data_IF_649680783297
#
_entry.id   IF_649680783297
#
_cell.length_a   1.000
_cell.length_b   1.000
_cell.length_c   1.000
_cell.angle_alpha   90.00
_cell.angle_beta   90.00
_cell.angle_gamma   90.00
#
_symmetry.space_group_name_H-M   'P 1'
#
loop_
_entity.id
_entity.type
_entity.pdbx_description
1 polymer ?
#
# COMPACT_ATOMS: atom_id res chain seq x y z
N UNK A 1 84.25 119.63 94.82
CA UNK A 1 84.68 119.35 93.54
C UNK A 1 84.23 117.54 93.30
N UNK A 2 84.10 116.62 94.67
CA UNK A 2 84.07 115.13 94.59
C UNK A 2 82.64 115.06 94.63
N UNK A 3 81.49 115.72 95.35
CA UNK A 3 80.57 115.53 95.07
C UNK A 3 79.43 116.20 93.81
N UNK A 4 80.22 116.96 93.08
CA UNK A 4 79.86 117.05 91.88
C UNK A 4 80.14 115.96 90.86
N UNK A 5 81.17 115.42 90.72
CA UNK A 5 81.87 113.78 89.88
C UNK A 5 81.00 112.68 90.49
N UNK A 6 80.48 112.59 92.04
CA UNK A 6 79.50 111.31 92.17
C UNK A 6 78.55 111.39 91.45
N UNK A 7 77.97 112.80 91.27
CA UNK A 7 76.40 113.25 91.18
C UNK A 7 76.39 113.01 89.50
N UNK A 8 77.71 113.71 88.63
CA UNK A 8 77.80 113.06 87.34
C UNK A 8 77.80 112.01 86.91
N UNK A 9 78.44 111.57 87.52
CA UNK A 9 78.61 109.65 87.74
C UNK A 9 77.24 108.79 87.87
N UNK A 10 77.05 109.32 89.39
CA UNK A 10 75.52 108.31 88.91
C UNK A 10 74.30 108.98 87.88
N UNK A 11 74.01 109.93 87.57
CA UNK A 11 73.50 110.22 86.42
C UNK A 11 73.72 109.69 84.91
N UNK A 12 75.21 109.34 84.66
CA UNK A 12 75.82 107.85 83.95
C UNK A 12 75.24 106.84 83.76
N UNK A 13 75.12 106.33 85.18
CA UNK A 13 74.69 104.88 85.34
C UNK A 13 73.39 104.91 86.26
N UNK A 14 72.61 105.80 85.63
CA UNK A 14 71.16 106.04 85.86
C UNK A 14 71.21 105.89 84.01
N UNK A 15 71.48 106.74 82.81
CA UNK A 15 71.59 106.55 81.85
C UNK A 15 71.45 105.24 81.49
N UNK A 16 72.71 104.82 81.79
CA UNK A 16 72.78 103.18 81.49
C UNK A 16 72.10 102.34 81.87
N UNK A 17 71.69 102.22 82.81
CA UNK A 17 70.34 101.77 83.38
C UNK A 17 69.22 101.67 83.00
N UNK A 18 68.34 102.92 83.02
CA UNK A 18 68.00 103.20 81.77
C UNK A 18 67.97 102.75 80.21
N UNK A 19 68.98 103.31 79.37
CA UNK A 19 69.47 102.08 78.05
C UNK A 19 69.96 100.67 78.38
N UNK A 20 69.89 99.63 79.16
CA UNK A 20 69.95 98.54 79.76
C UNK A 20 68.13 97.88 80.10
N UNK A 21 67.96 99.02 80.58
CA UNK A 21 66.06 98.59 80.90
C UNK A 21 65.53 98.56 79.53
N UNK A 22 65.89 99.45 78.85
CA UNK A 22 64.90 99.63 77.22
C UNK A 22 65.18 98.19 76.36
N UNK A 23 66.76 98.09 76.23
CA UNK A 23 67.23 97.18 75.77
C UNK A 23 66.43 95.49 76.09
N UNK A 24 66.33 95.07 77.08
CA UNK A 24 65.56 94.14 78.24
C UNK A 24 64.80 94.04 77.80
N UNK A 25 63.39 95.19 78.06
CA UNK A 25 62.47 95.29 77.43
C UNK A 25 62.50 95.00 76.15
N UNK A 26 63.00 95.54 74.70
CA UNK A 26 62.72 95.27 73.46
C UNK A 26 63.25 93.58 73.24
N UNK A 27 64.30 93.02 73.73
CA UNK A 27 64.90 91.78 73.96
C UNK A 27 63.79 90.83 74.33
N UNK A 28 63.02 91.26 75.52
CA UNK A 28 61.84 90.66 76.29
C UNK A 28 60.16 90.74 75.28
N UNK A 29 60.14 91.78 74.69
CA UNK A 29 59.41 91.74 73.25
C UNK A 29 59.38 90.65 71.89
N UNK A 30 60.62 91.23 71.57
CA UNK A 30 61.12 90.13 70.38
C UNK A 30 61.15 88.73 70.67
N UNK A 31 61.64 88.50 72.15
CA UNK A 31 61.53 86.75 72.42
C UNK A 31 60.02 86.85 72.47
N UNK A 32 58.84 87.40 72.73
CA UNK A 32 57.74 86.98 73.23
C UNK A 32 57.16 87.31 71.74
N UNK A 33 57.43 87.60 70.57
CA UNK A 33 57.32 87.65 69.39
C UNK A 33 57.95 86.65 68.58
N UNK A 34 58.82 86.01 69.17
CA UNK A 34 59.29 84.60 68.42
C UNK A 34 58.78 83.58 69.02
N UNK A 35 58.15 83.71 70.32
CA UNK A 35 56.90 82.60 70.90
C UNK A 35 55.99 82.31 70.48
N UNK A 36 54.98 83.08 69.71
CA UNK A 36 54.22 83.68 69.60
C UNK A 36 53.79 83.08 67.65
N UNK A 37 55.42 83.58 66.78
CA UNK A 37 55.52 82.92 65.97
C UNK A 37 56.19 81.57 65.76
N UNK A 38 56.64 80.82 66.72
CA UNK A 38 57.22 79.59 66.73
C UNK A 38 55.74 78.80 67.07
N UNK A 39 54.70 79.25 68.04
CA UNK A 39 53.57 78.47 68.52
C UNK A 39 52.83 78.51 67.27
N UNK A 40 52.41 79.28 66.35
CA UNK A 40 51.78 79.48 65.36
C UNK A 40 52.36 78.63 64.08
N UNK A 41 53.86 78.89 64.23
CA UNK A 41 54.21 77.51 63.09
C UNK A 41 53.81 76.32 63.35
N UNK A 42 53.77 76.08 64.27
CA UNK A 42 54.08 74.57 65.30
C UNK A 42 52.28 74.23 65.04
N UNK A 43 51.13 74.74 65.41
CA UNK A 43 49.96 74.75 65.20
C UNK A 43 49.73 74.44 63.27
N UNK A 44 50.19 75.07 63.20
CA UNK A 44 50.11 75.16 61.21
C UNK A 44 50.91 73.81 60.88
N UNK A 45 52.19 73.34 61.35
CA UNK A 45 52.59 71.93 60.84
C UNK A 45 52.10 70.76 61.18
N UNK A 46 51.53 70.69 62.56
CA UNK A 46 50.76 69.77 63.59
C UNK A 46 49.26 69.75 62.77
N UNK A 47 48.71 70.79 61.85
CA UNK A 47 47.24 70.69 61.18
C UNK A 47 48.09 69.99 59.71
N UNK A 48 49.07 70.91 59.22
CA UNK A 48 49.23 69.92 58.08
C UNK A 48 49.83 68.72 58.25
N UNK A 49 50.39 67.87 58.77
CA UNK A 49 51.01 66.50 59.79
C UNK A 49 49.54 65.68 59.36
N UNK A 50 48.02 66.24 60.35
CA UNK A 50 47.16 65.93 60.65
C UNK A 50 46.23 65.47 59.18
N UNK A 51 46.34 66.27 58.05
CA UNK A 51 45.85 66.73 56.96
C UNK A 51 46.47 65.58 55.85
N UNK A 52 47.58 65.68 56.05
CA UNK A 52 48.53 64.30 55.47
C UNK A 52 48.19 63.16 55.41
N UNK A 53 47.91 62.70 56.71
CA UNK A 53 47.69 61.62 57.03
C UNK A 53 45.82 61.01 56.86
N UNK A 54 45.44 61.63 56.65
CA UNK A 54 43.92 61.92 56.37
C UNK A 54 44.05 61.21 54.99
N UNK A 55 44.81 62.43 53.95
CA UNK A 55 44.96 62.20 52.53
C UNK A 55 45.37 60.63 52.20
N UNK A 56 46.53 60.27 52.92
CA UNK A 56 47.12 58.87 52.53
C UNK A 56 46.14 57.80 52.68
N UNK A 57 45.49 58.16 53.88
CA UNK A 57 44.34 56.89 54.41
C UNK A 57 43.04 57.00 53.75
N UNK A 58 42.90 57.87 52.65
CA UNK A 58 41.95 58.41 51.62
C UNK A 58 42.64 57.62 50.55
N UNK A 59 43.94 57.57 50.16
CA UNK A 59 44.40 57.27 48.98
C UNK A 59 44.09 55.85 48.81
N UNK A 60 44.52 55.39 50.19
CA UNK A 60 44.99 53.53 50.54
C UNK A 60 43.70 53.47 50.44
N UNK A 61 42.19 53.45 50.84
CA UNK A 61 41.27 53.15 50.61
C UNK A 61 40.28 53.41 49.31
N UNK A 62 40.65 54.06 48.12
CA UNK A 62 40.52 54.93 47.09
C UNK A 62 41.50 53.52 46.09
N UNK A 63 42.73 53.12 46.19
CA UNK A 63 43.44 52.24 45.99
C UNK A 63 43.13 50.89 46.01
N UNK A 64 42.52 50.79 47.00
CA UNK A 64 41.85 49.27 47.50
C UNK A 64 40.50 48.73 47.01
N UNK A 65 39.43 50.28 46.62
CA UNK A 65 38.01 50.25 45.48
C UNK A 65 38.78 50.18 44.50
N UNK A 66 39.85 50.78 44.07
CA UNK A 66 40.16 50.74 42.64
C UNK A 66 40.45 49.55 42.55
N UNK A 67 41.66 48.58 43.19
CA UNK A 67 41.73 47.33 42.74
C UNK A 67 40.73 46.37 42.73
N UNK A 68 39.51 46.30 43.77
CA UNK A 68 38.37 45.80 43.72
C UNK A 68 37.75 45.70 42.39
N UNK A 69 37.73 46.92 41.81
CA UNK A 69 36.89 47.34 40.76
C UNK A 69 37.41 46.32 39.28
N UNK A 70 38.74 46.30 39.58
CA UNK A 70 39.65 46.22 38.34
C UNK A 70 39.59 44.48 38.13
N UNK A 71 39.62 44.39 39.18
CA UNK A 71 39.47 42.55 39.45
C UNK A 71 38.10 42.03 39.08
N UNK A 72 36.67 42.84 39.45
CA UNK A 72 35.66 42.76 39.09
C UNK A 72 35.27 42.85 37.19
N UNK A 73 35.68 43.96 37.04
CA UNK A 73 35.80 44.40 35.60
C UNK A 73 36.61 42.81 34.55
N UNK A 74 37.68 42.39 35.29
CA UNK A 74 38.28 41.48 34.48
C UNK A 74 37.58 40.28 34.80
N UNK A 75 36.62 39.81 35.89
CA UNK A 75 35.84 38.69 36.29
C UNK A 75 34.67 38.66 34.80
N UNK A 76 34.09 40.33 34.87
CA UNK A 76 32.71 40.40 33.87
C UNK A 76 33.10 40.09 32.62
N UNK A 77 34.28 40.85 31.89
CA UNK A 77 34.90 40.58 30.92
C UNK A 77 35.27 38.55 30.21
N UNK A 78 35.50 37.91 31.51
CA UNK A 78 35.88 36.64 31.23
C UNK A 78 34.91 36.14 31.00
N UNK A 79 33.30 36.47 31.92
CA UNK A 79 32.19 35.85 31.93
C UNK A 79 31.69 36.34 30.71
N UNK A 80 31.71 37.05 29.86
CA UNK A 80 31.41 37.92 28.90
C UNK A 80 31.75 37.16 27.55
N UNK A 81 32.95 36.76 27.50
CA UNK A 81 33.59 36.07 26.52
C UNK A 81 33.09 34.48 26.54
N UNK A 82 33.19 34.02 27.71
CA UNK A 82 32.46 32.28 27.74
C UNK A 82 31.05 32.39 27.44
N UNK A 83 30.16 33.61 27.69
CA UNK A 83 28.82 33.50 27.08
C UNK A 83 28.94 33.53 25.73
N UNK A 84 29.63 34.32 25.20
CA UNK A 84 29.97 34.75 23.80
C UNK A 84 30.24 33.39 23.19
N UNK A 85 31.27 32.67 23.63
CA UNK A 85 31.57 31.19 22.84
C UNK A 85 30.45 30.52 23.19
N UNK A 86 29.76 29.78 24.38
CA UNK A 86 29.00 29.29 24.26
C UNK A 86 27.59 29.57 23.59
N UNK A 87 27.15 31.02 23.03
CA UNK A 87 26.48 31.11 22.32
C UNK A 87 26.84 30.66 20.69
N UNK A 88 27.66 30.94 20.40
CA UNK A 88 28.26 30.94 18.85
C UNK A 88 28.20 29.07 18.91
N UNK A 89 28.53 28.49 19.85
CA UNK A 89 28.73 27.01 20.02
C UNK A 89 27.29 26.34 19.99
N UNK A 90 26.23 27.12 20.00
CA UNK A 90 24.67 26.73 20.53
C UNK A 90 24.30 27.06 18.71
N UNK A 91 24.43 28.31 18.10
CA UNK A 91 23.90 28.58 17.35
C UNK A 91 25.05 28.00 15.86
N UNK A 92 25.96 27.51 16.11
CA UNK A 92 26.60 26.67 15.01
C UNK A 92 26.26 25.20 14.93
N UNK A 93 25.18 24.41 16.73
CA UNK A 93 24.93 23.51 16.61
C UNK A 93 23.42 23.30 15.93
N UNK A 94 22.55 24.26 15.75
CA UNK A 94 21.41 24.99 15.43
C UNK A 94 21.15 24.92 14.32
N UNK A 95 22.66 25.29 13.67
CA UNK A 95 22.66 25.35 11.81
C UNK A 95 22.95 23.82 11.75
N UNK A 96 24.11 23.38 12.27
CA UNK A 96 24.14 21.89 11.78
C UNK A 96 22.42 21.01 11.75
N UNK A 97 22.01 20.92 12.84
CA UNK A 97 20.43 19.97 13.10
C UNK A 97 19.87 20.44 11.83
N UNK A 98 19.86 22.15 11.55
CA UNK A 98 18.95 22.44 10.54
C UNK A 98 19.55 22.02 9.39
N UNK A 99 20.32 22.12 8.76
CA UNK A 99 21.23 21.35 7.75
C UNK A 99 20.92 19.98 7.54
N UNK A 100 21.27 18.66 8.46
CA UNK A 100 20.52 17.49 8.34
C UNK A 100 19.26 17.42 8.44
N UNK A 101 18.26 17.85 9.15
CA UNK A 101 17.35 18.02 9.11
C UNK A 101 16.38 18.39 7.41
N UNK A 102 17.11 19.64 6.68
CA UNK A 102 17.08 19.91 5.36
C UNK A 102 17.18 18.67 4.64
N UNK A 103 18.72 17.96 4.42
CA UNK A 103 19.65 17.29 3.90
C UNK A 103 18.42 16.15 3.95
N UNK A 104 18.19 15.27 4.74
CA UNK A 104 17.54 14.28 5.53
C UNK A 104 15.73 14.40 4.78
N UNK A 105 15.26 15.68 4.60
CA UNK A 105 13.56 15.89 3.98
C UNK A 105 14.11 16.21 2.55
N UNK A 106 15.24 16.75 1.55
CA UNK A 106 15.52 16.91 1.03
C UNK A 106 15.57 15.74 -0.39
N UNK A 107 16.30 14.77 0.37
CA UNK A 107 16.36 13.21 -0.40
C UNK A 107 14.82 12.58 -0.36
N UNK A 108 14.02 12.79 -0.14
CA UNK A 108 12.76 12.57 -0.62
C UNK A 108 11.84 13.38 -1.12
N UNK A 109 11.74 15.19 -1.32
CA UNK A 109 11.63 15.82 -1.45
C UNK A 109 11.32 15.97 -3.02
N UNK A 110 10.32 16.34 -3.74
CA UNK A 110 10.18 16.41 -5.13
C UNK A 110 10.69 17.71 -5.48
N UNK A 111 10.71 18.26 -4.37
CA UNK A 111 12.20 19.71 -4.97
C UNK A 111 12.40 20.11 -3.62
N UNK A 112 14.01 19.74 -4.45
CA UNK A 112 15.12 19.04 -3.26
C UNK A 112 15.64 20.74 -2.91
N UNK A 113 16.03 20.82 -1.49
CA UNK A 113 16.44 21.98 -1.54
C UNK A 113 17.83 22.02 -1.44
N UNK A 114 17.68 23.30 -2.55
CA UNK A 114 19.23 23.53 -3.64
C UNK A 114 19.56 25.02 -2.60
N UNK A 115 20.50 25.05 -1.68
CA UNK A 115 21.28 26.38 -1.36
C UNK A 115 22.69 25.75 -1.49
N UNK A 116 23.42 26.81 -2.37
CA UNK A 116 24.65 27.14 -2.38
C UNK A 116 25.46 26.81 -1.09
N UNK A 117 25.69 26.16 -0.51
CA UNK A 117 26.77 26.25 0.85
C UNK A 117 27.58 27.05 0.47
N UNK A 118 27.49 28.50 0.57
CA UNK A 118 28.36 29.46 0.55
C UNK A 118 29.16 29.74 2.30
N UNK A 119 30.33 29.35 2.67
CA UNK A 119 30.72 29.43 4.33
C UNK A 119 30.52 30.59 4.88
N UNK A 120 30.01 30.25 6.09
CA UNK A 120 29.29 31.23 6.99
C UNK A 120 30.14 32.72 6.47
N UNK A 121 29.62 33.80 6.48
CA UNK A 121 30.30 34.85 5.76
C UNK A 121 30.16 35.65 7.49
N UNK A 122 31.23 36.33 7.35
CA UNK A 122 31.10 37.16 8.62
C UNK A 122 30.11 38.03 9.58
N UNK A 123 29.08 37.76 8.61
CA UNK A 123 27.77 38.68 8.55
C UNK A 123 26.40 38.11 9.06
N UNK A 124 26.23 38.41 10.26
CA UNK A 124 24.98 37.74 11.28
C UNK A 124 23.85 38.19 10.23
N UNK A 125 23.77 39.33 9.42
CA UNK A 125 22.57 38.78 8.32
C UNK A 125 22.12 37.92 7.37
N UNK A 126 23.32 37.80 6.81
CA UNK A 126 23.80 36.77 5.99
C UNK A 126 23.21 35.28 6.40
N UNK A 127 23.89 35.73 7.71
CA UNK A 127 23.43 33.72 8.12
C UNK A 127 22.23 33.50 8.68
N UNK A 128 21.46 34.33 9.33
CA UNK A 128 19.87 34.73 9.61
C UNK A 128 19.29 34.23 8.49
N UNK A 129 19.23 35.18 7.54
CA UNK A 129 18.75 34.98 6.35
C UNK A 129 18.64 33.31 5.28
N UNK A 130 19.70 32.78 5.69
CA UNK A 130 19.88 31.53 5.43
C UNK A 130 19.15 30.54 6.27
N UNK A 131 19.16 30.70 7.19
CA UNK A 131 18.43 29.84 8.49
C UNK A 131 17.07 30.12 8.59
N UNK A 132 16.25 31.39 8.18
CA UNK A 132 15.06 31.62 7.93
C UNK A 132 14.51 31.09 6.81
N UNK A 133 15.81 30.97 5.76
CA UNK A 133 15.21 30.49 4.45
C UNK A 133 14.89 28.95 4.77
N UNK A 134 16.13 28.01 5.28
CA UNK A 134 16.33 26.86 5.78
C UNK A 134 14.63 26.01 6.33
N UNK A 135 14.41 27.14 7.66
CA UNK A 135 13.17 27.33 8.37
C UNK A 135 11.62 27.02 7.64
N UNK A 136 11.90 28.27 6.58
CA UNK A 136 10.67 28.27 5.71
C UNK A 136 10.54 27.03 4.98
N UNK A 137 11.60 26.97 4.18
CA UNK A 137 11.43 25.74 3.54
C UNK A 137 10.96 24.46 3.94
N UNK A 138 11.63 23.91 4.90
CA UNK A 138 11.37 22.69 6.03
C UNK A 138 9.95 22.67 6.30
N UNK A 139 9.07 23.81 6.86
CA UNK A 139 8.05 24.53 7.03
C UNK A 139 6.96 24.05 6.14
N UNK A 140 7.22 24.54 4.74
CA UNK A 140 6.28 24.03 4.12
C UNK A 140 6.58 22.60 3.31
N UNK A 141 7.63 21.70 3.21
CA UNK A 141 7.73 20.09 2.82
C UNK A 141 7.47 19.61 4.14
N UNK A 142 6.95 19.89 5.42
CA UNK A 142 6.77 19.23 6.24
C UNK A 142 5.06 19.45 6.06
N UNK A 143 4.40 20.65 6.00
CA UNK A 143 2.54 20.43 5.68
C UNK A 143 2.52 19.79 3.83
N UNK A 144 3.55 19.97 2.70
CA UNK A 144 3.27 19.80 1.86
C UNK A 144 3.20 17.66 2.22
N UNK A 145 4.63 16.78 3.06
CA UNK A 145 4.55 15.61 3.39
C UNK A 145 2.68 15.39 4.48
N UNK A 146 2.70 15.94 4.61
CA UNK A 146 1.65 15.92 6.20
C UNK A 146 0.25 15.70 5.06
N UNK A 147 0.24 16.31 4.46
CA UNK A 147 -1.27 16.43 3.30
C UNK A 147 -1.08 15.18 2.31
N UNK A 148 0.34 14.91 1.63
CA UNK A 148 -0.07 13.68 1.02
C UNK A 148 -0.03 12.57 1.76
N UNK A 149 0.53 12.73 3.23
CA UNK A 149 0.63 11.39 4.05
C UNK A 149 -1.68 11.48 4.29
N UNK A 150 -1.93 12.60 4.51
CA UNK A 150 -3.13 12.59 4.84
C UNK A 150 -4.13 11.78 3.65
N UNK A 151 -3.84 12.48 2.40
CA UNK A 151 -4.65 11.84 1.10
C UNK A 151 -3.98 10.37 1.49
N UNK A 152 -3.20 9.79 0.94
CA UNK A 152 -2.52 8.28 0.82
C UNK A 152 -3.27 7.77 1.98
N UNK A 153 -3.39 8.21 3.40
CA UNK A 153 -4.15 7.14 4.21
C UNK A 153 -5.44 7.26 4.06
N UNK A 154 -6.44 8.31 3.15
CA UNK A 154 -7.43 8.09 2.88
C UNK A 154 -7.61 6.83 1.90
N UNK A 155 -7.14 7.36 0.91
CA UNK A 155 -7.06 6.39 -0.10
C UNK A 155 -7.00 4.76 -0.14
N UNK A 156 -5.78 4.52 0.87
CA UNK A 156 -5.78 3.46 1.34
C UNK A 156 -7.32 2.85 2.10
N UNK A 157 -7.53 3.86 3.17
CA UNK A 157 -9.19 3.15 3.84
C UNK A 157 -10.03 3.04 2.42
N UNK A 158 -10.44 3.74 1.60
CA UNK A 158 -11.21 3.65 0.60
C UNK A 158 -11.02 2.04 -0.15
N UNK A 159 -9.24 2.56 -0.54
CA UNK A 159 -9.60 1.15 -1.61
C UNK A 159 -9.78 -0.50 -0.68
N UNK A 160 -9.47 -0.07 0.82
CA UNK A 160 -9.72 -1.70 1.65
C UNK A 160 -11.53 -1.87 1.81
N UNK A 161 -12.37 -0.45 1.89
CA UNK A 161 -13.59 -0.61 1.88
C UNK A 161 -14.11 -1.52 0.47
N UNK A 162 -13.81 -0.48 -0.55
CA UNK A 162 -14.04 -1.31 -2.23
C UNK A 162 -13.36 -2.78 -1.89
N UNK A 163 -11.98 -3.50 -1.71
CA UNK A 163 -12.05 -4.84 -1.51
C UNK A 163 -13.08 -5.78 -0.88
N UNK A 164 -13.70 -5.31 0.30
CA UNK A 164 -14.39 -5.80 0.92
C UNK A 164 -15.84 -5.76 0.52
N UNK A 165 -16.47 -4.71 -0.02
CA UNK A 165 -17.19 -4.59 -0.93
C UNK A 165 -17.27 -6.02 -2.05
N UNK A 166 -16.35 -5.96 -2.87
CA UNK A 166 -16.13 -7.25 -4.04
C UNK A 166 -15.92 -8.19 -3.26
N UNK A 167 -15.17 -8.33 -2.00
CA UNK A 167 -14.95 -9.72 -1.34
C UNK A 167 -16.38 -10.35 -0.84
N UNK A 168 -17.49 -9.00 -0.44
CA UNK A 168 -18.95 -9.84 -0.37
C UNK A 168 -19.72 -9.77 -1.11
N UNK A 169 -20.07 -9.31 -3.11
CA UNK A 169 -19.67 -9.64 -4.11
C UNK A 169 -19.71 -11.24 -4.25
N UNK A 170 -18.04 -11.37 -4.29
CA UNK A 170 -18.10 -12.83 -4.56
C UNK A 170 -18.67 -13.96 -4.17
N UNK A 171 -18.27 -13.58 -2.57
CA UNK A 171 -18.93 -14.65 -2.08
C UNK A 171 -20.26 -15.12 -2.06
N UNK A 172 -21.40 -14.15 -2.32
CA UNK A 172 -22.75 -14.01 -2.63
C UNK A 172 -22.56 -14.61 -3.83
N UNK A 173 -22.17 -14.47 -5.13
CA UNK A 173 -22.07 -15.01 -6.22
C UNK A 173 -21.72 -16.66 -6.00
N UNK A 174 -20.48 -16.80 -5.74
CA UNK A 174 -20.15 -17.97 -5.33
C UNK A 174 -21.52 -19.13 -4.41
N UNK A 175 -21.91 -18.53 -3.52
CA UNK A 175 -23.34 -19.30 -3.08
C UNK A 175 -24.41 -19.50 -4.07
N UNK A 176 -24.73 -18.63 -4.95
CA UNK A 176 -25.81 -18.65 -5.75
C UNK A 176 -25.31 -19.67 -6.85
N UNK A 177 -23.83 -19.68 -7.30
CA UNK A 177 -23.57 -20.55 -8.15
C UNK A 177 -23.00 -22.47 -7.22
N UNK A 178 -22.95 -22.70 -6.36
CA UNK A 178 -23.39 -23.85 -5.59
C UNK A 178 -24.74 -24.17 -5.40
N UNK A 179 -25.55 -22.91 -5.53
CA UNK A 179 -27.16 -23.89 -5.43
C UNK A 179 -27.49 -24.42 -6.61
N UNK A 180 -27.09 -23.70 -7.65
CA UNK A 180 -27.01 -23.80 -9.08
C UNK A 180 -26.72 -25.42 -9.49
N UNK A 181 -25.48 -25.50 -8.81
CA UNK A 181 -24.70 -26.52 -9.31
C UNK A 181 -25.32 -28.09 -8.76
N UNK A 182 -26.08 -27.55 -6.77
CA UNK A 182 -26.69 -28.56 -6.53
C UNK A 182 -28.06 -28.88 -7.20
N UNK A 183 -28.60 -27.84 -7.91
CA UNK A 183 -29.59 -27.85 -8.78
C UNK A 183 -29.92 -28.92 -9.64
N UNK A 184 -28.84 -28.16 -10.35
CA UNK A 184 -27.90 -29.08 -11.91
C UNK A 184 -28.11 -30.72 -11.12
N UNK A 185 -27.08 -30.89 -10.23
CA UNK A 185 -26.96 -32.16 -9.22
C UNK A 185 -28.24 -33.16 -9.45
N UNK A 186 -28.95 -32.40 -8.98
CA UNK A 186 -30.30 -33.32 -8.49
C UNK A 186 -30.96 -33.56 -9.88
N UNK A 187 -31.01 -32.36 -11.03
CA UNK A 187 -31.80 -32.92 -12.15
C UNK A 187 -31.29 -33.98 -13.00
N UNK A 188 -29.66 -33.96 -12.84
CA UNK A 188 -29.04 -35.05 -13.82
C UNK A 188 -29.79 -36.26 -12.87
N UNK A 189 -29.91 -36.65 -11.22
CA UNK A 189 -30.06 -37.94 -11.02
C UNK A 189 -31.67 -38.43 -11.38
N UNK A 190 -32.06 -37.05 -11.18
CA UNK A 190 -33.88 -37.31 -11.66
C UNK A 190 -33.93 -37.93 -13.08
N UNK A 191 -32.90 -37.38 -13.83
CA UNK A 191 -33.11 -37.56 -15.84
C UNK A 191 -32.33 -39.15 -15.91
N UNK A 192 -30.90 -39.63 -14.67
CA UNK A 192 -30.97 -41.03 -14.77
C UNK A 192 -32.03 -42.14 -13.97
N UNK A 193 -32.80 -41.50 -13.32
CA UNK A 193 -33.74 -42.45 -12.77
C UNK A 193 -35.21 -42.64 -13.75
N UNK A 194 -34.90 -41.46 -14.79
CA UNK A 194 -36.05 -41.58 -15.67
C UNK A 194 -35.41 -42.55 -16.86
N UNK A 195 -34.29 -42.59 -16.71
CA UNK A 195 -33.86 -43.38 -18.74
C UNK A 195 -33.57 -44.63 -17.87
N UNK A 196 -32.94 -44.96 -16.82
CA UNK A 196 -33.62 -46.70 -15.86
C UNK A 196 -34.95 -46.83 -15.96
N UNK A 197 -35.66 -46.24 -15.44
CA UNK A 197 -36.92 -46.60 -15.69
C UNK A 197 -37.49 -46.67 -17.23
N UNK A 198 -37.60 -45.97 -17.65
CA UNK A 198 -37.71 -46.17 -19.42
C UNK A 198 -37.07 -46.87 -20.40
N UNK A 199 -35.67 -47.53 -20.03
CA UNK A 199 -35.13 -48.51 -20.30
C UNK A 199 -35.34 -49.53 -19.86
N UNK A 200 -36.20 -49.79 -18.20
CA UNK A 200 -36.75 -50.83 -17.77
C UNK A 200 -38.11 -51.36 -18.66
N UNK A 201 -38.82 -50.03 -18.90
CA UNK A 201 -40.45 -50.14 -19.46
C UNK A 201 -40.06 -51.18 -20.91
N UNK A 202 -39.10 -50.25 -21.66
CA UNK A 202 -38.42 -50.96 -22.56
C UNK A 202 -37.98 -52.37 -22.91
N UNK A 203 -36.94 -52.55 -22.04
CA UNK A 203 -36.80 -54.03 -21.86
C UNK A 203 -38.17 -55.12 -21.82
N UNK A 204 -39.03 -54.59 -20.86
CA UNK A 204 -39.80 -55.32 -20.48
C UNK A 204 -40.84 -55.31 -21.78
N UNK A 205 -41.47 -54.14 -22.04
CA UNK A 205 -42.09 -54.54 -24.08
C UNK A 205 -41.26 -55.34 -25.25
N UNK A 206 -39.86 -55.37 -24.85
CA UNK A 206 -39.37 -56.34 -25.75
C UNK A 206 -39.65 -57.70 -25.76
N UNK A 207 -39.56 -57.91 -23.82
CA UNK A 207 -39.82 -59.52 -23.81
C UNK A 207 -41.17 -60.01 -24.22
N UNK A 208 -41.88 -58.67 -23.76
CA UNK A 208 -43.40 -59.11 -24.49
C UNK A 208 -43.82 -59.47 -25.65
N UNK A 209 -43.32 -58.84 -26.50
CA UNK A 209 -42.74 -58.48 -28.00
C UNK A 209 -42.29 -59.74 -28.66
N UNK A 210 -41.26 -60.44 -27.74
CA UNK A 210 -41.06 -61.84 -28.47
C UNK A 210 -41.71 -62.79 -28.03
N UNK A 211 -42.19 -62.91 -26.57
CA UNK A 211 -43.51 -63.51 -26.19
C UNK A 211 -44.50 -63.76 -26.81
N UNK A 212 -45.27 -62.39 -27.36
CA UNK A 212 -46.65 -62.58 -28.50
C UNK A 212 -46.04 -62.86 -30.19
N UNK A 213 -44.47 -62.69 -30.57
CA UNK A 213 -44.33 -63.12 -31.59
C UNK A 213 -44.18 -64.73 -31.85
N UNK A 214 -43.76 -65.58 -30.61
CA UNK A 214 -43.20 -66.67 -30.33
C UNK A 214 -44.61 -67.12 -30.46
N UNK A 215 -45.91 -66.70 -29.86
CA UNK A 215 -47.35 -66.82 -29.93
C UNK A 215 -47.60 -67.00 -31.06
N UNK A 216 -47.56 -66.24 -32.24
CA UNK A 216 -47.88 -65.81 -33.63
C UNK A 216 -47.48 -66.94 -34.55
N UNK A 217 -46.32 -67.32 -34.23
CA UNK A 217 -45.15 -68.30 -34.58
C UNK A 217 -46.05 -69.73 -34.26
N UNK A 218 -45.83 -70.05 -33.21
CA UNK A 218 -46.77 -70.78 -33.05
C UNK A 218 -48.20 -71.28 -33.56
N UNK A 219 -48.74 -70.45 -33.09
CA UNK A 219 -50.48 -70.51 -34.02
C UNK A 219 -50.02 -70.61 -35.20
N UNK A 220 -49.16 -69.97 -36.44
CA UNK A 220 -49.19 -70.11 -37.54
C UNK A 220 -48.52 -71.07 -37.96
N UNK A 221 -47.64 -71.91 -37.35
CA UNK A 221 -47.56 -73.25 -37.44
C UNK A 221 -48.16 -74.17 -37.01
N UNK A 222 -49.35 -74.45 -36.08
CA UNK A 222 -49.90 -74.71 -35.79
C UNK A 222 -51.27 -75.05 -36.92
N UNK A 223 -51.76 -73.62 -37.87
CA UNK A 223 -52.78 -73.41 -38.56
C UNK A 223 -52.24 -73.77 -39.90
N UNK A 224 -50.63 -74.07 -39.91
CA UNK A 224 -50.11 -74.60 -41.37
C UNK A 224 -50.40 -76.24 -41.58
N UNK A 225 -49.88 -77.09 -40.37
CA UNK A 225 -50.14 -78.02 -39.74
C UNK A 225 -51.73 -78.69 -40.07
N UNK A 226 -53.16 -77.74 -39.19
CA UNK A 226 -54.46 -78.08 -39.48
C UNK A 226 -54.27 -78.24 -41.05
N UNK A 227 -53.72 -76.80 -41.88
CA UNK A 227 -54.22 -76.86 -43.59
C UNK A 227 -53.76 -77.96 -43.93
N UNK A 228 -52.60 -78.35 -43.74
CA UNK A 228 -51.90 -79.65 -44.43
C UNK A 228 -52.73 -80.78 -43.59
N UNK A 229 -53.36 -80.82 -42.90
CA UNK A 229 -54.17 -82.00 -42.44
C UNK A 229 -55.47 -82.38 -43.17
N UNK A 230 -56.21 -80.75 -43.36
CA UNK A 230 -57.48 -81.22 -44.24
C UNK A 230 -56.96 -81.03 -45.78
N UNK A 231 -55.59 -80.80 -46.26
CA UNK A 231 -55.71 -81.22 -47.61
C UNK A 231 -55.16 -82.85 -47.75
N UNK A 232 -54.44 -83.46 -46.54
CA UNK A 232 -54.73 -84.67 -47.00
C UNK A 232 -55.82 -85.08 -46.40
N UNK A 233 -56.99 -84.95 -45.80
CA UNK A 233 -58.03 -85.53 -45.60
C UNK A 233 -59.03 -85.51 -47.12
N UNK A 234 -58.96 -84.18 -48.13
CA UNK A 234 -59.60 -84.22 -49.32
C UNK A 234 -58.76 -84.59 -50.14
N UNK A 235 -57.53 -85.19 -50.05
CA UNK A 235 -56.74 -85.87 -50.92
C UNK A 235 -57.43 -87.50 -51.08
N UNK A 236 -57.34 -87.81 -49.65
CA UNK A 236 -58.10 -89.41 -49.14
C UNK A 236 -59.55 -89.27 -49.72
N UNK A 237 -60.44 -87.95 -50.37
CA UNK A 237 -61.57 -87.90 -50.18
C UNK A 237 -61.99 -88.04 -51.53
N UNK A 238 -61.13 -87.58 -52.13
CA UNK A 238 -60.86 -87.27 -53.42
C UNK A 238 -60.50 -88.77 -54.32
N UNK A 239 -59.45 -89.72 -54.23
CA UNK A 239 -59.09 -90.92 -53.79
C UNK A 239 -60.66 -91.97 -53.18
N UNK A 240 -61.14 -91.63 -52.71
CA UNK A 240 -62.58 -92.57 -52.19
C UNK A 240 -63.86 -92.51 -53.63
N UNK A 241 -63.86 -91.11 -53.95
CA UNK A 241 -64.73 -90.49 -55.32
C UNK A 241 -64.59 -91.39 -56.23
N UNK A 242 -62.76 -91.35 -56.39
CA UNK A 242 -62.35 -92.02 -57.79
C UNK A 242 -62.47 -93.31 -57.60
N UNK A 243 -62.42 -94.21 -56.43
CA UNK A 243 -63.08 -95.81 -56.18
C UNK A 243 -64.10 -95.83 -56.31
N UNK A 244 -65.03 -95.20 -56.28
CA UNK A 244 -66.54 -95.77 -56.07
C UNK A 244 -67.21 -95.45 -57.05
N UNK A 245 -66.70 -94.90 -58.28
CA UNK A 245 -66.93 -94.72 -60.02
C UNK A 245 -67.17 -96.28 -60.32
N UNK A 246 -68.66 -96.46 -60.59
CA UNK A 246 -69.22 -97.68 -60.88
C UNK A 246 -68.46 -97.38 -62.39
N UNK A 247 -68.39 -98.81 -63.03
CA UNK A 247 -67.82 -99.25 -64.24
C UNK A 247 -67.90 -98.51 -65.83
N UNK A 248 -69.60 -98.56 -65.72
CA UNK A 248 -70.16 -97.91 -66.69
C UNK A 248 -70.09 -96.31 -66.96
N UNK A 249 -69.76 -95.54 -65.42
CA UNK A 249 -68.79 -94.25 -65.34
C UNK A 249 -67.50 -94.44 -66.03
N UNK A 250 -66.45 -95.20 -65.17
CA UNK A 250 -65.54 -95.22 -66.11
C UNK A 250 -65.33 -95.85 -67.62
N UNK A 251 -66.37 -96.48 -67.89
CA UNK A 251 -66.54 -96.39 -69.39
C UNK A 251 -67.06 -95.22 -70.62
N UNK A 252 -67.98 -94.21 -69.82
CA UNK A 252 -68.31 -93.40 -70.44
C UNK A 252 -66.61 -91.96 -70.16
N UNK A 253 -66.20 -91.73 -69.35
CA UNK A 253 -65.30 -90.99 -69.12
C UNK A 253 -64.14 -91.63 -70.02
N UNK A 254 -63.91 -92.51 -70.16
CA UNK A 254 -62.84 -93.29 -71.58
C UNK A 254 -63.09 -93.08 -72.54
N UNK A 255 -64.49 -93.26 -73.16
CA UNK A 255 -65.00 -92.72 -74.27
C UNK A 255 -64.90 -91.62 -74.72
N UNK A 256 -65.17 -90.49 -73.64
CA UNK A 256 -64.60 -88.88 -74.05
C UNK A 256 -63.61 -89.15 -74.24
N UNK A 257 -62.60 -89.94 -73.44
CA UNK A 257 -60.92 -89.49 -73.72
C UNK A 257 -61.03 -90.08 -75.18
N UNK A 258 -61.18 -90.92 -75.43
CA UNK A 258 -61.04 -91.93 -76.54
C UNK A 258 -61.78 -90.83 -78.10
N UNK A 259 -63.00 -90.07 -77.67
CA UNK A 259 -63.02 -89.09 -78.58
C UNK A 259 -62.49 -88.12 -78.71
N UNK A 260 -62.12 -87.55 -77.43
CA UNK A 260 -61.28 -86.66 -77.62
C UNK A 260 -59.51 -86.96 -78.13
N UNK A 261 -59.13 -88.42 -78.14
CA UNK A 261 -58.01 -88.72 -79.13
C UNK A 261 -58.32 -89.14 -80.18
N UNK A 262 -59.31 -89.23 -80.38
CA UNK A 262 -59.82 -89.87 -82.18
C UNK A 262 -59.95 -88.32 -82.72
N UNK A 263 -60.22 -87.22 -82.14
CA UNK A 263 -60.00 -85.84 -82.67
C UNK A 263 -58.52 -84.93 -82.50
N UNK A 264 -58.15 -85.03 -81.57
CA UNK A 264 -56.91 -85.49 -81.27
C UNK A 264 -56.13 -85.81 -82.88
N UNK A 265 -56.04 -87.09 -83.01
CA UNK A 265 -55.81 -87.58 -84.41
C UNK A 265 -56.02 -87.35 -85.25
N UNK A 266 -57.25 -87.33 -85.93
CA UNK A 266 -58.09 -86.79 -87.05
C UNK A 266 -57.09 -85.52 -86.84
N UNK A 267 -56.93 -84.44 -86.20
CA UNK A 267 -56.91 -82.86 -86.62
C UNK A 267 -54.86 -83.49 -86.62
N UNK A 268 -54.09 -84.12 -86.03
CA UNK A 268 -52.60 -84.94 -86.61
C UNK A 268 -52.57 -85.12 -87.91
N UNK A 269 -53.98 -86.05 -88.23
CA UNK A 269 -53.45 -86.43 -89.67
C UNK A 269 -53.84 -85.44 -90.60
N UNK A 270 -55.11 -85.04 -90.22
CA UNK A 270 -55.36 -83.49 -91.11
C UNK A 270 -53.60 -82.73 -91.30
N UNK A 271 -53.12 -82.17 -89.88
CA UNK A 271 -51.88 -81.50 -90.06
C UNK A 271 -50.92 -82.33 -90.74
N UNK A 272 -50.63 -83.85 -90.82
CA UNK A 272 -49.79 -84.44 -91.44
C UNK A 272 -49.78 -84.25 -92.92
N UNK A 273 -51.52 -83.96 -93.50
CA UNK A 273 -52.05 -84.33 -95.03
C UNK A 273 -51.46 -82.55 -95.31
N UNK A 274 -51.81 -81.74 -94.69
CA UNK A 274 -51.07 -80.16 -94.84
C UNK A 274 -50.00 -80.25 -94.85
N UNK A 275 -49.17 -80.76 -94.25
CA UNK A 275 -47.56 -81.12 -93.83
C UNK A 275 -46.87 -82.01 -95.29
N UNK A 276 -47.94 -82.93 -95.57
CA UNK A 276 -47.43 -83.88 -97.02
C UNK A 276 -47.81 -82.82 -98.11
N UNK A 277 -49.16 -82.13 -98.23
CA UNK A 277 -49.27 -81.04 -99.17
C UNK A 277 -48.14 -79.65 -99.05
N UNK A 278 -47.96 -79.57 -97.86
CA UNK A 278 -46.58 -78.18 -98.12
C UNK A 278 -45.43 -79.03 -98.20
N UNK A 279 -44.96 -79.75 -98.19
CA UNK A 279 -44.01 -80.69 -98.42
C UNK A 279 -43.65 -80.91 -99.50
N UNK A 280 -44.92 -80.90 -100.45
CA UNK A 280 -44.83 -81.35 -102.26
C UNK A 280 -44.47 -79.62 -102.64
N UNK A 281 -45.58 -78.64 -102.01
CA UNK A 281 -45.17 -77.46 -102.46
C UNK A 281 -43.27 -77.24 -102.64
N UNK A 282 -42.96 -77.87 -101.97
CA UNK A 282 -41.10 -78.04 -101.30
C UNK A 282 -40.69 -78.16 -102.13
N UNK A 283 -41.17 -79.69 -102.67
CA UNK A 283 -40.49 -80.39 -103.39
C UNK A 283 -40.31 -80.04 -104.88
N UNK A 284 -41.27 -79.46 -105.50
CA UNK A 284 -41.74 -79.17 -106.87
C UNK A 284 -40.84 -77.89 -107.32
N UNK A 285 -40.20 -76.67 -106.81
CA UNK A 285 -39.62 -75.81 -107.24
C UNK A 285 -38.04 -76.42 -107.12
N UNK A 286 -37.80 -76.64 -108.58
CA UNK A 286 -36.62 -76.79 -109.05
C UNK A 286 -36.74 -77.68 -110.36
N UNK A 287 -35.97 -77.91 -111.86
CA UNK A 287 -36.43 -76.61 -112.29
C UNK A 287 -37.38 -75.86 -113.14
#
# INVERSE_FOLDING_TARGET
>A
LQLADEKARSQILQRHETEYKKEVERLQEKSSHFEDNFNQIKYKYETTTRDFAEKERILEDNESKLNKLQVDLTNQKNQFLKKEKDYQNALHTVYNDLTYCTESLSSDSDEPYIVLDTPLANDIETWLSKVKAKLAWLKQELDARRQRESKLRQDLNNALLDSDADRKYFATELAKKEVLVDEMAREKLNLFDMERETSDKMKFLQTQLVDLSHRVEGHSVKEIERARQLQTVEMQLEYEKRRALTEDEKDRINDRYRQQLLKFQTMIDSIKRDLQSAKVQLFTKSP
#
